data_IF_971203192982
#
_entry.id   IF_971203192982
#
_cell.length_a   1.000
_cell.length_b   1.000
_cell.length_c   1.000
_cell.angle_alpha   90.00
_cell.angle_beta   90.00
_cell.angle_gamma   90.00
#
_symmetry.space_group_name_H-M   'P 1'
#
loop_
_entity.id
_entity.type
_entity.pdbx_description
1 polymer ?
#
# COMPACT_ATOMS: atom_id res chain seq x y z
N UNK A 1 -24.84 9.42 -8.80
CA UNK A 1 -24.35 9.31 -7.17
C UNK A 1 -23.54 8.26 -6.94
N UNK A 2 -22.16 7.76 -6.69
CA UNK A 2 -21.79 6.83 -6.39
C UNK A 2 -22.67 6.24 -4.78
N UNK A 3 -22.63 4.63 -4.56
CA UNK A 3 -24.00 4.24 -3.44
C UNK A 3 -22.88 4.77 -2.22
N UNK A 4 -23.53 4.42 -1.20
CA UNK A 4 -22.99 4.62 0.54
C UNK A 4 -21.78 3.65 0.61
N UNK A 5 -22.23 2.07 -0.21
CA UNK A 5 -20.52 1.22 -0.02
C UNK A 5 -19.62 1.66 -1.06
N UNK A 6 -20.05 2.55 -2.14
CA UNK A 6 -18.45 2.72 -2.86
C UNK A 6 -17.91 3.62 -2.52
N UNK A 7 -18.59 5.05 -1.47
CA UNK A 7 -18.10 5.84 -1.05
C UNK A 7 -16.78 5.49 0.25
N UNK A 8 -17.71 4.08 0.96
CA UNK A 8 -17.17 3.57 2.24
C UNK A 8 -15.72 2.74 1.65
N UNK A 9 -15.90 2.03 0.73
CA UNK A 9 -14.84 1.46 -0.54
C UNK A 9 -13.60 2.64 -0.86
N UNK A 10 -13.97 3.49 -1.12
CA UNK A 10 -12.67 4.82 -1.83
C UNK A 10 -11.99 5.43 -0.52
N UNK A 11 -12.59 5.53 0.12
CA UNK A 11 -12.04 5.84 1.80
C UNK A 11 -11.52 4.64 2.48
N UNK A 12 -11.03 3.82 2.27
CA UNK A 12 -10.21 2.67 2.56
C UNK A 12 -8.59 2.43 1.37
N UNK A 13 -9.58 2.22 0.06
CA UNK A 13 -8.63 1.45 -1.33
C UNK A 13 -8.19 2.91 -0.98
N UNK A 14 -7.91 3.98 -1.91
CA UNK A 14 -7.30 5.08 -2.01
C UNK A 14 -6.28 4.95 -1.58
N UNK A 15 -6.57 5.50 0.14
CA UNK A 15 -5.31 5.78 1.30
C UNK A 15 -4.15 4.74 0.50
N UNK A 16 -4.59 3.76 0.54
CA UNK A 16 -3.33 2.42 0.79
C UNK A 16 -2.72 2.43 -0.54
N UNK A 17 -3.12 2.35 -1.99
CA UNK A 17 -2.83 2.94 -2.91
C UNK A 17 -1.98 4.17 -3.34
N UNK A 18 -2.34 5.69 -2.93
CA UNK A 18 -1.41 6.03 -2.48
C UNK A 18 -0.41 6.04 -1.58
N UNK A 19 -0.49 5.26 -0.73
CA UNK A 19 0.91 4.85 0.30
C UNK A 19 1.73 4.24 -0.71
N UNK A 20 1.56 3.01 -1.40
CA UNK A 20 2.01 2.41 -2.33
C UNK A 20 3.02 3.37 -3.86
N UNK A 21 2.07 4.73 -3.52
CA UNK A 21 2.46 5.29 -5.44
C UNK A 21 3.24 6.14 -4.49
N UNK A 22 3.50 6.50 -2.83
CA UNK A 22 4.11 7.58 -2.53
C UNK A 22 5.72 6.48 -2.25
N UNK A 23 5.48 5.43 -2.12
CA UNK A 23 6.96 4.01 -1.95
C UNK A 23 7.85 4.35 -3.05
N UNK A 24 6.92 4.37 -4.24
CA UNK A 24 7.88 4.15 -6.05
C UNK A 24 8.90 5.20 -5.98
N UNK A 25 8.44 6.27 -5.16
CA UNK A 25 9.51 7.45 -5.01
C UNK A 25 10.67 7.46 -4.17
N UNK A 26 11.01 6.34 -3.15
CA UNK A 26 11.64 6.53 -2.62
C UNK A 26 13.19 6.14 -2.84
N UNK A 27 14.12 6.58 -1.98
CA UNK A 27 15.44 6.93 -2.36
C UNK A 27 16.29 5.47 -2.37
N UNK A 28 15.42 5.04 -1.45
CA UNK A 28 15.88 2.95 -1.30
C UNK A 28 15.20 2.36 -2.54
N UNK A 29 16.28 1.95 -3.29
CA UNK A 29 15.57 1.53 -4.82
C UNK A 29 15.14 -0.24 -4.12
N UNK A 30 15.16 -0.77 -3.37
CA UNK A 30 14.50 -2.20 -3.02
C UNK A 30 13.01 -1.58 -2.91
N UNK A 31 12.57 -0.50 -1.81
CA UNK A 31 11.47 -0.49 -1.74
C UNK A 31 10.90 -0.14 -2.68
N UNK A 32 11.36 0.73 -3.73
CA UNK A 32 10.79 1.65 -4.99
C UNK A 32 10.49 0.63 -5.84
N UNK A 33 11.67 -0.75 -6.37
CA UNK A 33 11.12 -1.43 -7.09
C UNK A 33 9.89 -2.72 -6.26
N UNK A 34 10.00 -2.85 -4.84
CA UNK A 34 9.04 -3.70 -4.75
C UNK A 34 7.14 -2.72 -4.53
N UNK A 35 7.70 -1.61 -4.57
CA UNK A 35 6.29 -0.55 -4.19
C UNK A 35 5.48 -0.80 -5.64
N UNK A 36 6.10 -0.30 -6.23
CA UNK A 36 6.13 -0.90 -8.31
C UNK A 36 5.71 -2.17 -8.43
N UNK A 37 6.05 -2.44 -7.92
CA UNK A 37 5.54 -4.16 -8.29
C UNK A 37 4.69 -4.83 -7.74
N UNK A 38 3.93 -3.94 -6.51
CA UNK A 38 2.92 -3.90 -5.68
C UNK A 38 1.79 -3.17 -6.65
N UNK A 39 2.18 -1.95 -6.68
CA UNK A 39 0.85 -1.24 -7.51
C UNK A 39 0.26 -1.43 -8.95
N UNK A 40 1.28 -2.78 -9.68
CA UNK A 40 0.57 -3.27 -10.91
C UNK A 40 -0.66 -3.99 -10.61
N UNK A 41 -0.64 -4.85 -9.29
CA UNK A 41 -1.93 -5.38 -9.05
C UNK A 41 -3.07 -4.53 -9.11
N UNK A 42 -2.92 -3.54 -8.37
CA UNK A 42 -4.29 -2.37 -8.25
C UNK A 42 -4.63 -1.22 -9.18
N UNK A 43 -3.11 -0.89 -9.63
CA UNK A 43 -3.37 0.58 -10.51
C UNK A 43 -4.85 0.38 -11.41
N UNK A 44 -5.53 -0.92 -11.67
CA UNK A 44 -6.62 -1.24 -12.77
C UNK A 44 -7.87 -1.28 -12.13
N UNK A 45 -7.99 -1.17 -10.59
CA UNK A 45 -9.18 -2.07 -10.00
C UNK A 45 -9.86 -0.57 -9.59
N UNK A 46 -11.18 -0.51 -10.39
CA UNK A 46 -12.07 0.75 -9.83
C UNK A 46 -12.93 0.61 -8.64
N UNK A 47 -13.18 1.42 -8.34
CA UNK A 47 -14.19 1.15 -6.88
C UNK A 47 -15.56 0.70 -6.86
N UNK A 48 -15.95 0.83 -8.32
CA UNK A 48 -17.44 0.01 -9.02
C UNK A 48 -17.04 -1.20 -8.97
N UNK A 49 -15.92 -1.67 -9.40
CA UNK A 49 -15.67 -3.06 -9.51
C UNK A 49 -15.62 -3.77 -8.09
N UNK A 50 -15.29 -2.73 -7.37
CA UNK A 50 -15.06 -3.36 -6.23
C UNK A 50 -15.95 -3.77 -5.52
N UNK A 51 -17.21 -2.86 -5.44
CA UNK A 51 -18.63 -2.30 -5.10
C UNK A 51 -19.40 -3.52 -5.49
N UNK A 52 -19.21 -4.21 -6.44
CA UNK A 52 -20.07 -5.50 -7.05
C UNK A 52 -19.88 -6.98 -6.44
N UNK A 53 -18.29 -6.83 -6.00
CA UNK A 53 -17.45 -8.10 -5.68
C UNK A 53 -18.21 -9.04 -4.75
N UNK A 54 -18.35 -10.24 -4.54
CA UNK A 54 -18.80 -10.92 -3.26
C UNK A 54 -17.78 -10.44 -2.18
N UNK A 55 -18.30 -10.66 -0.62
CA UNK A 55 -17.88 -10.16 0.10
C UNK A 55 -16.62 -10.81 0.49
N UNK A 56 -16.39 -12.09 0.61
CA UNK A 56 -15.15 -13.00 0.62
C UNK A 56 -13.88 -12.14 -0.76
N UNK A 57 -14.31 -12.13 -1.95
CA UNK A 57 -13.34 -11.58 -2.85
C UNK A 57 -12.79 -10.30 -2.61
N UNK A 58 -13.73 -9.20 -2.23
CA UNK A 58 -13.65 -7.76 -1.59
C UNK A 58 -12.70 -8.08 -0.55
N UNK A 59 -12.69 -8.60 0.15
CA UNK A 59 -11.86 -9.01 1.34
C UNK A 59 -10.68 -9.23 1.07
N UNK A 60 -10.41 -10.25 0.28
CA UNK A 60 -8.74 -10.88 -0.12
C UNK A 60 -7.85 -9.96 -0.61
N UNK A 61 -8.73 -9.01 -1.39
CA UNK A 61 -8.22 -7.77 -2.28
C UNK A 61 -7.91 -6.52 -1.43
N UNK A 62 -8.66 -6.50 -0.59
CA UNK A 62 -8.46 -5.17 0.57
C UNK A 62 -7.12 -5.69 1.29
N UNK A 63 -7.21 -6.80 1.83
CA UNK A 63 -6.29 -7.44 2.60
C UNK A 63 -4.98 -7.65 2.53
N UNK A 64 -5.14 -8.13 0.82
CA UNK A 64 -4.08 -8.22 0.19
C UNK A 64 -2.94 -6.83 -0.02
N UNK A 65 -3.68 -5.75 -0.59
CA UNK A 65 -3.41 -4.15 -0.19
C UNK A 65 -2.96 -3.95 0.88
N UNK A 66 -3.67 -4.21 1.85
CA UNK A 66 -2.91 -4.00 3.43
C UNK A 66 -1.93 -4.64 4.07
N UNK A 67 -1.75 -5.98 4.02
CA UNK A 67 -0.16 -6.20 3.55
C UNK A 67 0.48 -5.77 2.88
N UNK A 68 0.69 -5.55 1.55
CA UNK A 68 1.69 -5.26 0.98
C UNK A 68 2.47 -3.79 1.60
N UNK A 69 1.46 -2.84 2.09
CA UNK A 69 1.22 -1.50 2.22
C UNK A 69 2.19 -1.91 3.52
N UNK A 70 1.78 -2.71 4.44
CA UNK A 70 2.75 -2.90 6.04
C UNK A 70 3.47 -3.43 5.61
N UNK A 71 4.17 -3.93 5.28
CA UNK A 71 5.44 -4.79 4.28
C UNK A 71 6.35 -4.05 4.48
N UNK A 72 5.87 -2.69 3.30
CA UNK A 72 6.65 -1.59 3.11
C UNK A 72 6.66 -0.81 4.22
N UNK A 73 5.98 -0.62 5.04
CA UNK A 73 6.21 0.72 6.38
C UNK A 73 7.39 -0.32 7.05
N UNK A 74 7.26 -1.41 7.14
CA UNK A 74 7.85 -2.29 8.16
C UNK A 74 9.37 -1.71 7.77
N UNK A 75 9.51 -2.32 6.10
CA UNK A 75 11.15 -2.22 5.90
C UNK A 75 11.59 -0.36 5.94
N UNK A 76 10.93 0.27 5.36
CA UNK A 76 11.01 2.18 5.57
C UNK A 76 11.39 1.58 7.09
N UNK A 77 10.78 1.69 7.88
CA UNK A 77 11.05 1.69 9.58
C UNK A 77 12.37 1.11 10.06
N UNK A 78 12.47 -0.23 9.36
CA UNK A 78 13.81 -0.52 9.39
C UNK A 78 15.27 0.00 9.34
N UNK A 79 15.04 0.06 7.40
CA UNK A 79 16.23 1.79 7.37
C UNK A 79 16.14 2.98 8.19
N UNK A 80 15.05 3.22 8.88
CA UNK A 80 15.12 4.74 9.48
C UNK A 80 16.01 4.01 10.58
N UNK A 81 15.36 3.06 11.58
CA UNK A 81 16.45 2.49 12.82
C UNK A 81 17.56 2.18 12.26
N UNK A 82 18.31 1.61 11.17
CA UNK A 82 19.54 1.48 11.10
C UNK A 82 20.54 2.97 10.66
N UNK A 83 19.81 4.03 10.16
CA UNK A 83 20.68 5.06 9.54
C UNK A 83 20.51 5.68 11.49
N UNK A 84 19.80 5.43 11.58
CA UNK A 84 19.57 6.26 13.61
C UNK A 84 20.84 5.63 14.20
N UNK A 85 21.18 4.34 13.86
CA UNK A 85 22.20 3.56 14.81
C UNK A 85 23.93 4.22 14.55
N UNK A 86 23.27 4.34 12.97
CA UNK A 86 24.72 4.80 12.75
C UNK A 86 25.31 6.29 12.82
N UNK A 87 23.88 6.83 12.34
CA UNK A 87 24.52 8.47 12.64
C UNK A 87 25.09 8.72 14.69
N UNK A 88 24.08 7.84 15.46
CA UNK A 88 24.46 8.12 16.51
C UNK A 88 25.46 7.30 17.05
N UNK A 89 26.67 6.91 16.10
CA UNK A 89 27.79 5.98 16.60
C UNK A 89 27.63 4.30 17.42
N UNK A 90 26.65 4.04 16.72
CA UNK A 90 26.05 2.93 18.05
C UNK A 90 25.77 1.76 16.84
N UNK A 91 27.08 1.35 16.41
CA UNK A 91 27.38 0.18 15.94
C UNK A 91 26.76 -1.29 16.75
#
# INVERSE_FOLDING_TARGET
MPSSREFKIAAVFFPLIDKLDNYKDSHFNEIAELAATCLVDYENISVEYLSKLPHQEFKKIILKLYEDVKMLDSLWNSILKTLKRYINGKE
#
